data_IF_471077020195
#
_entry.id   IF_471077020195
#
_cell.length_a   1.000
_cell.length_b   1.000
_cell.length_c   1.000
_cell.angle_alpha   90.00
_cell.angle_beta   90.00
_cell.angle_gamma   90.00
#
_symmetry.space_group_name_H-M   'P 1'
#
loop_
_entity.id
_entity.type
_entity.pdbx_description
1 polymer ?
#
# COMPACT_ATOMS: atom_id res chain seq x y z
N UNK A 1 -7.32 4.50 26.23
CA UNK A 1 -6.99 3.32 25.44
C UNK A 1 -7.00 3.27 24.42
N UNK A 2 -5.42 4.22 23.97
CA UNK A 2 -5.40 4.26 22.57
C UNK A 2 -4.77 3.17 22.55
N UNK A 3 -4.42 2.29 21.51
CA UNK A 3 -3.59 0.96 21.17
C UNK A 3 -2.33 1.55 20.78
N UNK A 4 -1.52 1.81 20.89
CA UNK A 4 0.26 2.03 20.87
C UNK A 4 0.76 1.02 19.94
N UNK A 5 0.10 1.41 18.52
CA UNK A 5 0.41 0.29 17.04
C UNK A 5 1.60 0.84 16.91
N UNK A 6 2.96 -0.01 17.25
CA UNK A 6 4.39 0.41 17.54
C UNK A 6 4.52 0.76 16.20
N UNK A 7 5.15 2.43 15.91
CA UNK A 7 5.74 2.75 14.70
C UNK A 7 6.44 1.65 14.45
N UNK A 8 6.76 1.96 13.33
CA UNK A 8 8.31 0.73 13.04
C UNK A 8 9.56 1.66 12.73
N UNK A 9 10.29 0.99 14.07
CA UNK A 9 11.73 1.55 14.02
C UNK A 9 12.27 2.08 12.42
N UNK A 10 13.42 2.89 12.54
CA UNK A 10 13.86 2.91 11.14
C UNK A 10 15.11 1.69 11.02
N UNK A 11 15.23 0.96 11.75
CA UNK A 11 15.96 -0.74 11.01
C UNK A 11 15.08 -1.59 10.44
N UNK A 12 13.77 -1.44 11.04
CA UNK A 12 12.80 -2.37 10.44
C UNK A 12 12.28 -1.74 9.11
N UNK A 13 11.68 -0.40 9.33
CA UNK A 13 11.68 0.56 7.85
C UNK A 13 12.84 -0.31 6.53
N UNK A 14 14.25 -0.26 6.77
CA UNK A 14 14.97 -0.40 5.65
C UNK A 14 15.04 -1.68 5.79
N UNK A 15 14.53 -2.49 6.74
CA UNK A 15 14.06 -4.22 6.19
C UNK A 15 13.27 -4.30 5.18
N UNK A 16 11.82 -3.90 5.72
CA UNK A 16 11.06 -3.93 5.07
C UNK A 16 10.87 -3.43 3.42
N UNK A 17 11.91 -2.55 3.41
CA UNK A 17 11.81 -2.30 1.75
C UNK A 17 12.97 -2.47 1.35
N UNK A 18 13.69 -3.12 1.48
CA UNK A 18 15.03 -3.80 0.95
C UNK A 18 14.00 -5.66 0.49
N UNK A 19 13.73 -6.45 1.27
CA UNK A 19 12.80 -7.24 0.99
C UNK A 19 11.73 -7.03 0.36
N UNK A 20 10.96 -5.81 0.35
CA UNK A 20 9.96 -5.09 -0.54
C UNK A 20 11.07 -5.17 -2.08
N UNK A 21 11.91 -4.83 -2.40
CA UNK A 21 12.58 -4.66 -3.56
C UNK A 21 12.91 -6.58 -3.88
N UNK A 22 13.38 -7.10 -2.78
CA UNK A 22 13.62 -8.45 -3.19
C UNK A 22 13.02 -9.07 -4.14
N UNK A 23 11.61 -9.12 -3.78
CA UNK A 23 10.38 -9.62 -4.11
C UNK A 23 9.65 -8.77 -5.20
N UNK A 24 10.02 -7.35 -5.47
CA UNK A 24 10.41 -7.06 -6.91
C UNK A 24 10.84 -7.22 -8.48
N UNK A 25 12.26 -7.82 -7.85
CA UNK A 25 13.57 -7.99 -8.99
C UNK A 25 13.06 -8.90 -9.63
N UNK A 26 12.17 -10.08 -9.05
CA UNK A 26 11.59 -11.11 -9.79
C UNK A 26 10.30 -11.37 -11.02
N UNK A 27 9.89 -9.84 -11.08
CA UNK A 27 9.23 -9.80 -11.86
C UNK A 27 9.60 -8.47 -13.35
N UNK A 28 8.94 -9.14 -14.23
CA UNK A 28 9.59 -8.66 -15.75
C UNK A 28 8.60 -7.10 -15.53
N UNK A 29 7.87 -6.45 -14.88
CA UNK A 29 7.25 -5.22 -14.60
C UNK A 29 7.08 -4.64 -13.44
N UNK A 30 7.34 -3.00 -13.02
CA UNK A 30 7.84 -2.67 -11.94
C UNK A 30 6.44 -2.88 -11.47
N UNK A 31 5.61 -3.25 -10.03
CA UNK A 31 4.29 -2.94 -9.97
C UNK A 31 3.93 -1.84 -10.03
N UNK A 32 2.44 -1.50 -9.71
CA UNK A 32 1.92 -0.35 -10.00
C UNK A 32 1.36 0.35 -9.07
N UNK A 33 0.91 1.69 -8.46
CA UNK A 33 0.57 1.86 -7.15
C UNK A 33 -0.55 0.87 -6.17
N UNK A 34 -1.14 0.35 -6.53
CA UNK A 34 -2.27 -0.09 -6.22
C UNK A 34 -1.99 -1.71 -5.71
N UNK A 35 -1.27 -2.18 -6.75
CA UNK A 35 -0.60 -3.73 -6.27
C UNK A 35 0.69 -3.57 -5.33
N UNK A 36 1.71 -2.34 -5.49
CA UNK A 36 2.30 -2.12 -4.37
C UNK A 36 1.41 -2.01 -2.51
N UNK A 37 0.40 -1.09 -2.73
CA UNK A 37 -0.63 -1.73 -1.44
C UNK A 37 -0.73 -3.07 -0.93
N UNK A 38 -1.24 -3.75 -2.15
CA UNK A 38 -1.85 -5.03 -2.05
C UNK A 38 -0.66 -6.38 -1.34
N UNK A 39 0.64 -5.87 -1.97
CA UNK A 39 2.06 -5.94 -1.54
C UNK A 39 2.37 -6.05 0.33
N UNK A 40 1.89 -4.85 0.38
CA UNK A 40 2.09 -3.95 1.91
C UNK A 40 1.35 -4.95 2.84
N UNK A 41 0.09 -5.11 2.16
CA UNK A 41 -1.35 -6.09 2.63
C UNK A 41 -1.14 -7.74 2.86
N UNK A 42 -0.28 -7.78 2.42
CA UNK A 42 -0.34 -9.56 2.18
C UNK A 42 1.31 -9.86 3.55
N UNK A 43 1.81 -9.00 3.60
CA UNK A 43 2.92 -8.70 4.36
C UNK A 43 2.82 -8.95 5.98
N UNK A 44 3.33 -9.60 6.81
CA UNK A 44 2.93 -9.30 8.03
C UNK A 44 3.73 -8.51 9.18
N UNK A 45 4.89 -8.10 8.11
CA UNK A 45 5.74 -7.26 8.46
C UNK A 45 5.49 -5.99 8.54
N UNK A 46 4.52 -5.76 7.82
CA UNK A 46 3.67 -4.60 7.39
C UNK A 46 1.69 -4.69 7.73
N UNK A 47 1.76 -5.38 7.67
CA UNK A 47 0.06 -5.39 8.08
C UNK A 47 0.13 -6.18 9.97
N UNK A 48 -0.21 -5.10 11.15
CA UNK A 48 -1.30 -3.98 10.49
C UNK A 48 -0.42 -2.48 10.54
N UNK A 49 1.42 -2.94 10.96
CA UNK A 49 1.74 -1.48 11.12
C UNK A 49 1.67 -0.35 9.67
N UNK A 50 1.27 -0.64 8.96
CA UNK A 50 1.43 -0.07 7.27
C UNK A 50 -0.05 -0.06 7.12
N UNK A 51 -0.30 -0.93 6.72
CA UNK A 51 -1.45 -1.22 6.42
C UNK A 51 -2.74 -2.25 7.21
N UNK A 52 -3.75 -2.34 7.77
CA UNK A 52 -4.65 -3.28 8.00
C UNK A 52 -5.93 -3.29 7.69
N UNK A 53 -6.22 -5.08 7.42
CA UNK A 53 -7.43 -5.44 6.88
C UNK A 53 -8.84 -4.38 7.76
N UNK A 54 -9.79 -4.22 7.58
CA UNK A 54 -11.07 -3.73 7.69
C UNK A 54 -12.08 -4.68 7.74
N UNK A 55 -12.15 -5.33 6.78
CA UNK A 55 -12.84 -6.36 5.82
C UNK A 55 -12.26 -6.88 5.28
N UNK A 56 -11.67 -8.08 6.02
CA UNK A 56 -10.69 -9.06 4.88
C UNK A 56 -11.85 -9.77 4.12
N UNK A 57 -13.04 -10.00 4.21
CA UNK A 57 -14.35 -10.75 3.50
C UNK A 57 -14.68 -10.54 2.23
N UNK A 58 -14.73 -8.80 2.64
CA UNK A 58 -14.89 -7.73 1.27
C UNK A 58 -13.90 -6.84 0.62
N UNK A 59 -12.34 -7.73 0.95
CA UNK A 59 -11.28 -6.71 0.95
C UNK A 59 -11.08 -5.86 1.16
N UNK A 60 -11.70 -4.97 2.29
CA UNK A 60 -11.41 -3.73 2.87
C UNK A 60 -10.10 -3.05 3.90
N UNK A 61 -9.26 -2.49 3.31
CA UNK A 61 -8.22 -2.19 4.32
C UNK A 61 -7.76 -0.63 4.78
N UNK A 62 -7.52 -0.66 5.61
CA UNK A 62 -7.16 0.99 6.12
C UNK A 62 -5.69 1.11 5.85
N UNK A 63 -5.35 2.32 5.39
CA UNK A 63 -3.72 2.90 5.73
C UNK A 63 -3.78 3.28 7.28
N UNK A 64 -2.81 2.76 7.97
CA UNK A 64 -1.96 3.64 8.97
C UNK A 64 -1.39 4.07 9.23
N UNK A 65 -0.35 4.50 8.28
CA UNK A 65 0.40 4.83 8.54
C UNK A 65 0.66 5.83 6.95
N UNK A 66 -0.36 6.03 6.41
CA UNK A 66 -0.46 7.29 4.93
C UNK A 66 0.96 7.41 4.41
N UNK A 67 1.72 8.69 5.23
CA UNK A 67 2.95 9.12 4.80
C UNK A 67 4.16 8.22 5.16
N UNK A 68 4.21 7.33 5.64
CA UNK A 68 5.20 6.22 5.44
C UNK A 68 5.44 5.84 4.36
N UNK A 69 3.36 5.19 4.13
CA UNK A 69 3.51 4.18 2.64
C UNK A 69 3.81 5.31 1.20
N UNK A 70 3.69 6.65 1.88
CA UNK A 70 4.06 7.60 0.55
C UNK A 70 5.40 7.48 0.03
N UNK A 71 6.17 7.61 1.37
CA UNK A 71 7.78 7.69 1.29
C UNK A 71 8.18 6.88 0.78
N UNK A 72 7.47 5.28 1.08
CA UNK A 72 8.13 4.19 0.92
C UNK A 72 7.81 3.88 -1.12
N UNK A 73 6.69 4.08 -1.71
CA UNK A 73 6.47 4.02 -2.56
C UNK A 73 7.32 5.04 -3.34
N UNK A 74 7.42 6.60 -3.14
CA UNK A 74 8.63 7.60 -3.86
C UNK A 74 9.71 7.30 -3.61
N UNK A 75 10.26 6.65 -2.60
CA UNK A 75 11.82 6.11 -2.48
C UNK A 75 12.31 4.68 -4.04
N UNK A 76 10.96 4.66 -4.18
CA UNK A 76 11.35 3.45 -4.96
C UNK A 76 11.03 3.82 -6.74
N UNK A 77 10.42 4.70 -7.23
CA UNK A 77 10.12 5.99 -8.29
C UNK A 77 11.37 6.40 -8.83
N UNK A 78 12.23 5.53 -9.78
CA UNK A 78 13.56 6.54 -9.73
C UNK A 78 12.92 6.94 -11.05
N UNK A 79 13.04 8.54 -10.65
CA UNK A 79 13.14 9.76 -11.42
C UNK A 79 12.65 10.96 -10.85
N UNK A 80 11.60 10.63 -9.90
CA UNK A 80 10.63 11.85 -9.31
C UNK A 80 11.88 12.41 -8.23
N UNK A 81 12.38 13.21 -8.24
CA UNK A 81 13.48 13.96 -6.84
C UNK A 81 12.47 15.27 -6.72
N UNK A 82 12.46 15.47 -5.06
CA UNK A 82 11.89 16.73 -4.59
C UNK A 82 10.69 17.38 -4.90
N UNK A 83 9.55 16.58 -4.25
CA UNK A 83 8.83 17.82 -3.25
C UNK A 83 8.39 16.31 -2.47
N UNK A 84 8.17 16.38 -0.92
CA UNK A 84 7.88 15.76 0.37
C UNK A 84 6.83 14.90 -0.56
N UNK A 85 6.81 13.66 -0.13
CA UNK A 85 5.94 12.75 -0.72
C UNK A 85 4.26 13.12 -0.13
N UNK A 86 3.96 13.95 -0.52
CA UNK A 86 2.43 13.63 0.38
C UNK A 86 1.47 12.62 -0.13
N UNK A 87 0.86 12.33 1.24
CA UNK A 87 0.00 11.49 1.13
C UNK A 87 -0.90 12.25 0.01
N UNK A 88 -1.51 13.42 -0.24
CA UNK A 88 -2.33 13.80 -1.62
C UNK A 88 -2.03 13.40 -2.54
N UNK A 89 -0.63 13.05 -3.35
CA UNK A 89 -0.02 12.98 -4.72
C UNK A 89 -0.43 11.61 -4.76
N UNK A 90 -0.22 10.59 -3.68
CA UNK A 90 -0.24 9.84 -3.70
C UNK A 90 -1.63 9.13 -3.56
N UNK A 91 -2.38 9.86 -2.85
CA UNK A 91 -4.11 9.47 -3.02
C UNK A 91 -4.83 9.87 -4.40
N UNK A 92 -3.93 10.87 -5.14
CA UNK A 92 -4.49 11.27 -6.02
C UNK A 92 -4.04 10.08 -7.54
N UNK A 93 -3.26 9.54 -7.41
CA UNK A 93 -2.70 8.18 -8.16
C UNK A 93 -3.35 7.26 -7.73
N UNK A 94 -4.11 7.12 -6.59
CA UNK A 94 -4.82 5.96 -6.03
C UNK A 94 -6.27 5.68 -6.92
N UNK A 95 -6.61 7.27 -6.94
CA UNK A 95 -8.03 7.64 -7.34
C UNK A 95 -8.12 7.31 -8.93
N UNK A 96 -6.99 7.17 -9.71
CA UNK A 96 -7.00 7.11 -10.70
C UNK A 96 -7.53 5.41 -11.09
N UNK A 97 -7.22 3.94 -10.22
CA UNK A 97 -7.31 3.01 -10.33
C UNK A 97 -9.06 2.42 -9.57
N UNK A 98 -10.16 3.75 -9.55
CA UNK A 98 -11.15 3.35 -9.47
C UNK A 98 -11.46 3.15 -10.51
N UNK A 99 -11.85 3.81 -11.88
CA UNK A 99 -12.28 3.25 -13.08
C UNK A 99 -11.29 2.15 -13.46
N UNK A 100 -10.38 1.92 -13.19
CA UNK A 100 -9.30 0.74 -13.62
C UNK A 100 -10.11 -0.88 -13.24
N UNK A 101 -10.65 -0.58 -12.20
CA UNK A 101 -11.31 -1.47 -11.46
C UNK A 101 -10.11 -2.50 -10.53
N UNK A 102 -8.90 -1.40 -10.20
CA UNK A 102 -7.74 -1.77 -9.19
C UNK A 102 -7.76 -1.63 -7.89
N UNK A 103 -8.78 -0.92 -7.95
CA UNK A 103 -9.44 -0.34 -6.21
C UNK A 103 -10.94 0.00 -6.54
N UNK A 104 -12.32 0.11 -5.82
CA UNK A 104 -13.34 0.38 -5.13
C UNK A 104 -13.35 1.85 -4.27
N UNK A 105 -14.12 2.84 -4.59
CA UNK A 105 -14.40 4.23 -3.79
C UNK A 105 -15.07 3.39 -2.77
N UNK A 106 -14.70 3.98 -1.60
CA UNK A 106 -15.53 3.05 -0.31
C UNK A 106 -16.14 4.56 0.12
N UNK A 107 -17.43 4.74 0.06
CA UNK A 107 -17.96 6.48 0.35
C UNK A 107 -17.82 6.65 1.93
N UNK A 108 -17.24 8.11 2.38
CA UNK A 108 -17.23 8.63 3.45
C UNK A 108 -16.23 7.76 4.31
N UNK A 109 -15.37 7.29 4.09
CA UNK A 109 -14.36 6.97 5.00
C UNK A 109 -12.64 7.58 4.73
N UNK A 110 -12.12 7.91 5.47
CA UNK A 110 -10.32 8.55 5.37
C UNK A 110 -10.09 7.04 5.27
N UNK A 111 -8.71 7.24 4.63
CA UNK A 111 -8.22 6.41 4.62
C UNK A 111 -8.07 4.99 4.30
N UNK A 112 -9.50 4.59 4.09
CA UNK A 112 -9.96 3.14 3.61
C UNK A 112 -9.98 2.91 2.44
N UNK A 113 -9.74 1.93 2.12
CA UNK A 113 -9.71 1.29 0.58
C UNK A 113 -10.11 0.15 0.49
N UNK A 114 -11.06 -0.13 -1.15
CA UNK A 114 -11.57 -1.32 -0.98
C UNK A 114 -10.90 -1.69 -2.52
N UNK A 115 -10.11 -3.11 -2.75
CA UNK A 115 -9.58 -4.11 -3.86
C UNK A 115 -11.04 -4.02 -4.77
N UNK A 116 -10.82 -3.43 -6.17
CA UNK A 116 -11.81 -3.60 -6.73
C UNK A 116 -11.57 -4.77 -7.79
N UNK A 117 -12.58 -5.50 -8.93
CA UNK A 117 -12.39 -6.71 -9.38
C UNK A 117 -10.82 -7.40 -10.10
N UNK A 118 -9.96 -6.45 -10.57
CA UNK A 118 -8.44 -6.31 -10.67
C UNK A 118 -7.56 -6.73 -9.17
N UNK A 119 -7.82 -5.82 -8.08
CA UNK A 119 -7.16 -6.26 -7.51
C UNK A 119 -7.68 -7.47 -6.16
N UNK A 120 -8.69 -7.74 -6.51
CA UNK A 120 -9.35 -8.63 -5.72
C UNK A 120 -8.49 -10.04 -6.62
N UNK A 121 -8.60 -10.32 -7.91
CA UNK A 121 -7.70 -11.28 -8.76
C UNK A 121 -6.38 -11.16 -8.13
N UNK A 122 -5.35 -10.38 -7.97
CA UNK A 122 -4.06 -10.12 -8.15
C UNK A 122 -4.19 -10.70 -6.81
N UNK A 123 -4.47 -10.08 -5.93
CA UNK A 123 -4.26 -10.83 -4.11
C UNK A 123 -4.48 -12.03 -4.12
N UNK A 124 -5.36 -13.17 -5.05
CA UNK A 124 -5.55 -14.54 -5.23
C UNK A 124 -4.59 -14.60 -5.71
N UNK A 125 -3.97 -14.56 -6.74
CA UNK A 125 -2.73 -15.05 -7.18
C UNK A 125 -1.71 -14.73 -6.44
N UNK A 126 -1.50 -14.24 -5.58
CA UNK A 126 -0.37 -13.92 -4.66
C UNK A 126 -0.14 -14.57 -3.25
N UNK A 127 -1.47 -15.48 -3.31
CA UNK A 127 -1.72 -16.61 -1.97
C UNK A 127 -1.48 -17.89 -2.30
#
# INVERSE_FOLDING_TARGET
LESDCPLLSDAMRRNVFMKMNANIKHRKRSPNIWEFLVRLLISFETNPALVCWEQKDKYRFKLIQPKLISNLWSSRSKGKSSKEGSYSNFARALRYWYSQGGLELVEDRQLIYQLGPLGIKYIKELQ
#
